data_IF_587959813792
#
_entry.id   IF_587959813792
#
_cell.length_a   1.000
_cell.length_b   1.000
_cell.length_c   1.000
_cell.angle_alpha   90.00
_cell.angle_beta   90.00
_cell.angle_gamma   90.00
#
_symmetry.space_group_name_H-M   'P 1'
#
loop_
_entity.id
_entity.type
_entity.pdbx_description
1 polymer ?
#
# COMPACT_ATOMS: atom_id res chain seq x y z
N UNK A 1 56.02 -44.18 11.96
CA UNK A 1 56.11 -44.76 13.00
C UNK A 1 55.15 -44.25 14.26
N UNK A 2 53.73 -43.46 14.29
CA UNK A 2 52.79 -44.59 14.16
C UNK A 2 52.08 -44.91 15.56
N UNK A 3 51.12 -43.93 15.88
CA UNK A 3 49.41 -44.14 16.21
C UNK A 3 49.90 -44.52 17.78
N UNK A 4 48.83 -44.25 18.86
CA UNK A 4 47.56 -43.59 18.81
C UNK A 4 47.20 -42.60 20.23
N UNK A 5 46.55 -41.87 20.78
CA UNK A 5 44.80 -42.34 20.86
C UNK A 5 44.75 -41.21 21.89
N UNK A 6 43.18 -40.63 21.17
CA UNK A 6 42.22 -39.86 22.24
C UNK A 6 41.79 -40.15 23.74
N UNK A 7 41.20 -39.14 24.33
CA UNK A 7 40.54 -39.17 25.14
C UNK A 7 39.92 -37.88 25.46
N UNK A 8 38.45 -37.39 25.35
CA UNK A 8 37.73 -36.11 25.70
C UNK A 8 37.03 -36.64 26.93
N UNK A 9 37.21 -35.29 27.83
CA UNK A 9 35.59 -35.43 28.95
C UNK A 9 35.81 -33.96 29.46
N UNK A 10 35.16 -32.67 29.67
CA UNK A 10 33.87 -33.03 29.62
C UNK A 10 33.50 -32.04 31.19
N UNK A 11 33.12 -30.75 30.68
CA UNK A 11 32.23 -29.96 31.72
C UNK A 11 32.70 -29.30 33.25
N UNK A 12 32.53 -28.19 33.34
CA UNK A 12 31.65 -27.65 34.36
C UNK A 12 32.77 -26.74 35.72
N UNK A 13 32.69 -25.38 35.35
CA UNK A 13 32.10 -24.41 37.05
C UNK A 13 33.78 -24.33 37.87
N UNK A 14 34.78 -23.62 38.03
CA UNK A 14 34.18 -22.39 39.24
C UNK A 14 35.26 -21.35 39.76
N UNK A 15 34.80 -20.17 39.70
CA UNK A 15 34.89 -19.32 40.51
C UNK A 15 36.35 -18.52 39.77
N UNK A 16 36.26 -17.24 39.59
CA UNK A 16 36.81 -16.06 40.72
C UNK A 16 35.83 -14.74 40.52
N UNK A 17 35.73 -14.39 41.19
CA UNK A 17 35.18 -13.11 41.75
C UNK A 17 36.27 -11.99 41.80
N UNK A 18 35.45 -10.71 41.19
CA UNK A 18 35.97 -9.99 41.26
C UNK A 18 34.47 -8.40 41.11
N UNK A 19 34.44 -8.15 42.57
CA UNK A 19 33.22 -7.09 42.77
C UNK A 19 33.77 -5.98 41.93
N UNK A 20 32.72 -5.47 41.09
CA UNK A 20 32.47 -3.75 41.33
C UNK A 20 31.46 -3.10 41.92
N UNK A 21 30.98 -2.24 42.23
CA UNK A 21 29.89 -1.72 43.15
C UNK A 21 29.00 -1.43 41.69
N UNK A 22 27.98 -1.40 42.08
CA UNK A 22 26.19 -1.17 41.32
C UNK A 22 26.34 0.42 42.22
N UNK A 23 26.10 1.07 40.91
CA UNK A 23 25.51 2.30 41.09
C UNK A 23 24.59 2.21 40.17
N UNK A 24 23.39 1.96 40.46
CA UNK A 24 21.94 2.18 40.05
C UNK A 24 21.96 3.61 39.06
N UNK A 25 22.45 3.63 37.81
CA UNK A 25 21.72 4.26 36.72
C UNK A 25 20.93 3.86 35.91
N UNK A 26 19.85 3.66 36.13
CA UNK A 26 18.91 3.92 35.48
C UNK A 26 18.65 4.88 33.88
N UNK A 27 19.51 4.49 33.32
CA UNK A 27 19.68 4.52 31.72
C UNK A 27 18.95 4.01 30.77
N UNK A 28 17.60 3.54 31.26
CA UNK A 28 17.13 3.22 30.20
C UNK A 28 17.03 3.69 29.10
N UNK A 29 17.72 3.16 28.14
CA UNK A 29 17.56 3.03 26.50
C UNK A 29 16.30 2.59 26.16
N UNK A 30 15.09 3.35 27.10
CA UNK A 30 13.52 3.49 26.03
C UNK A 30 14.44 3.77 24.19
N UNK A 31 14.23 2.98 23.58
CA UNK A 31 14.03 2.19 22.64
C UNK A 31 12.74 2.96 22.35
N UNK A 32 12.35 4.36 22.16
CA UNK A 32 10.94 5.09 22.13
C UNK A 32 11.03 4.34 20.22
N UNK A 33 10.43 3.74 20.11
CA UNK A 33 9.79 3.26 18.82
C UNK A 33 8.42 3.75 18.92
N UNK A 34 9.08 5.12 18.65
CA UNK A 34 8.17 6.12 18.30
C UNK A 34 7.41 5.47 16.53
N UNK A 35 6.15 4.70 16.62
CA UNK A 35 5.53 4.52 15.85
C UNK A 35 5.33 6.01 15.25
N UNK A 36 6.36 5.64 14.07
CA UNK A 36 5.99 7.26 13.31
C UNK A 36 4.53 7.05 12.86
N UNK A 37 3.68 7.68 12.93
CA UNK A 37 2.37 7.85 12.50
C UNK A 37 2.57 8.65 11.35
N UNK A 38 2.86 7.56 10.32
CA UNK A 38 2.40 8.14 8.54
C UNK A 38 1.26 8.29 8.45
N UNK A 39 0.57 9.79 9.23
CA UNK A 39 -0.57 9.73 7.82
C UNK A 39 -0.89 9.37 7.24
N UNK A 40 -2.42 8.96 6.93
CA UNK A 40 -2.51 8.26 5.79
C UNK A 40 -2.81 9.24 4.28
N UNK A 41 -2.34 9.06 3.56
CA UNK A 41 -2.08 9.65 2.74
C UNK A 41 -3.53 8.91 1.39
N UNK A 42 -3.88 9.74 0.92
CA UNK A 42 -4.89 8.94 0.12
C UNK A 42 -5.21 10.04 -1.35
N UNK A 43 -4.28 10.22 -1.97
CA UNK A 43 -4.12 10.91 -3.50
C UNK A 43 -5.11 10.57 -4.31
N UNK A 44 -5.81 11.66 -5.10
CA UNK A 44 -6.71 12.04 -5.69
C UNK A 44 -6.88 11.07 -6.92
N UNK A 45 -5.54 10.68 -7.70
CA UNK A 45 -5.47 9.51 -8.74
C UNK A 45 -5.48 8.54 -7.62
N UNK A 46 -5.74 8.16 -6.46
CA UNK A 46 -6.03 6.66 -5.65
C UNK A 46 -7.26 6.30 -6.11
N UNK A 47 -8.34 7.33 -5.64
CA UNK A 47 -9.81 7.57 -5.15
C UNK A 47 -10.63 7.38 -6.83
N UNK A 48 -9.84 8.32 -7.62
CA UNK A 48 -10.33 8.24 -9.18
C UNK A 48 -9.83 6.70 -9.43
N UNK A 49 -8.82 6.30 -9.36
CA UNK A 49 -8.50 4.79 -10.07
C UNK A 49 -9.71 3.81 -9.28
N UNK A 50 -9.77 3.78 -8.10
CA UNK A 50 -10.68 3.07 -7.25
C UNK A 50 -12.60 2.89 -7.34
N UNK A 51 -12.42 4.13 -7.77
CA UNK A 51 -14.12 4.49 -8.23
C UNK A 51 -13.64 3.42 -10.09
N UNK A 52 -13.23 3.92 -11.07
CA UNK A 52 -13.24 3.41 -12.19
C UNK A 52 -12.80 2.15 -12.28
N UNK A 53 -11.54 1.79 -11.34
CA UNK A 53 -11.39 0.10 -10.74
C UNK A 53 -12.84 -0.66 -11.04
N UNK A 54 -13.38 -0.36 -10.04
CA UNK A 54 -14.72 -0.70 -9.37
C UNK A 54 -15.73 -0.83 -9.66
N UNK A 55 -15.91 0.17 -10.62
CA UNK A 55 -16.83 0.46 -11.88
C UNK A 55 -17.34 -0.41 -12.32
N UNK A 56 -15.91 -0.77 -13.13
CA UNK A 56 -15.45 -1.72 -14.13
C UNK A 56 -16.22 -3.24 -13.75
N UNK A 57 -15.56 -3.90 -12.39
CA UNK A 57 -16.36 -4.68 -12.15
C UNK A 57 -17.59 -5.08 -11.90
N UNK A 58 -18.36 -4.10 -11.26
CA UNK A 58 -19.52 -4.15 -10.54
C UNK A 58 -20.50 -2.85 -11.59
N UNK A 59 -20.84 -2.88 -13.22
CA UNK A 59 -20.86 -2.28 -13.70
C UNK A 59 -22.53 -1.92 -13.63
N UNK A 60 -23.56 -2.51 -12.43
CA UNK A 60 -25.23 -2.48 -12.48
C UNK A 60 -25.49 -2.04 -11.20
N UNK A 61 -23.89 -1.15 -10.13
CA UNK A 61 -24.12 -0.89 -9.01
C UNK A 61 -24.43 0.46 -9.08
N UNK A 62 -25.61 0.84 -8.35
CA UNK A 62 -26.19 1.94 -8.63
C UNK A 62 -25.27 2.65 -7.55
N UNK A 63 -24.28 3.24 -7.38
CA UNK A 63 -23.27 4.13 -6.61
C UNK A 63 -23.71 5.85 -6.07
N UNK A 64 -25.03 6.45 -7.19
CA UNK A 64 -25.36 7.53 -7.01
C UNK A 64 -26.26 7.27 -5.83
N UNK A 65 -27.01 6.90 -5.88
CA UNK A 65 -28.48 6.66 -5.14
C UNK A 65 -28.22 5.49 -3.76
N UNK A 66 -27.28 4.62 -3.95
CA UNK A 66 -27.10 3.44 -2.74
C UNK A 66 -28.17 2.55 -2.61
N UNK A 67 -28.30 2.27 -3.83
CA UNK A 67 -29.50 1.06 -3.75
C UNK A 67 -29.03 -0.34 -2.97
N UNK A 68 -29.91 -0.57 -2.51
CA UNK A 68 -29.52 -1.92 -1.37
C UNK A 68 -29.73 -3.60 -2.82
N UNK A 69 -28.39 -3.00 -3.37
CA UNK A 69 -28.64 -4.43 -4.09
C UNK A 69 -27.27 -5.48 -3.92
N UNK A 70 -27.04 -6.64 -4.54
CA UNK A 70 -25.72 -7.12 -4.33
C UNK A 70 -24.49 -6.34 -5.04
N UNK A 71 -25.25 -5.83 -6.16
CA UNK A 71 -23.83 -5.63 -7.07
C UNK A 71 -23.42 -3.74 -6.42
N UNK A 72 -24.39 -3.27 -5.79
CA UNK A 72 -24.41 -1.80 -4.83
C UNK A 72 -22.97 -2.20 -3.96
N UNK A 73 -23.81 -3.12 -2.84
CA UNK A 73 -22.70 -3.77 -1.99
C UNK A 73 -21.45 -4.16 -2.20
N UNK A 74 -20.98 -4.99 -3.41
CA UNK A 74 -20.04 -5.55 -3.25
C UNK A 74 -18.84 -4.27 -4.28
N UNK A 75 -19.57 -2.95 -4.97
CA UNK A 75 -18.95 -1.53 -5.65
C UNK A 75 -18.68 -1.22 -4.30
N UNK A 76 -19.04 -0.65 -3.07
CA UNK A 76 -18.54 -0.06 -2.31
C UNK A 76 -17.50 -0.73 -1.36
N UNK A 77 -17.96 -2.72 -1.15
CA UNK A 77 -16.33 -2.99 -0.11
C UNK A 77 -15.64 -3.01 -0.94
N UNK A 78 -15.46 -3.22 -2.51
CA UNK A 78 -14.25 -2.84 -3.49
C UNK A 78 -14.01 -1.41 -3.24
N UNK A 79 -14.41 -0.32 -3.46
CA UNK A 79 -14.40 0.99 -3.59
C UNK A 79 -13.05 1.39 -2.25
N UNK A 80 -13.80 0.92 -0.42
CA UNK A 80 -13.25 0.99 0.78
C UNK A 80 -11.83 0.63 0.59
N UNK A 81 -11.64 -1.26 -0.11
CA UNK A 81 -10.97 -1.72 -0.39
C UNK A 81 -9.73 -1.12 -1.03
N UNK A 82 -10.05 -0.63 -2.38
CA UNK A 82 -8.65 -0.07 -3.02
C UNK A 82 -8.71 1.36 -2.51
N UNK A 83 -9.23 1.96 -2.42
CA UNK A 83 -9.02 3.47 -1.42
C UNK A 83 -7.97 2.86 -0.27
N UNK A 84 -7.64 1.76 0.30
CA UNK A 84 -6.83 1.50 1.58
C UNK A 84 -7.79 1.88 2.68
N UNK A 85 -8.85 1.82 3.03
CA UNK A 85 -9.55 2.21 3.97
C UNK A 85 -10.58 0.99 4.93
N UNK A 86 -9.86 0.00 4.30
CA UNK A 86 -10.46 -1.15 5.28
C UNK A 86 -9.04 -1.49 6.23
N UNK A 87 -9.75 -2.21 7.48
CA UNK A 87 -8.52 -2.60 8.45
C UNK A 87 -8.77 -4.18 7.58
N UNK A 88 -8.01 -4.72 7.74
CA UNK A 88 -7.78 -5.71 6.88
C UNK A 88 -7.51 -7.39 7.90
N UNK A 89 -7.04 -7.09 9.33
CA UNK A 89 -7.48 -7.80 10.67
C UNK A 89 -8.78 -7.98 10.30
N UNK A 90 -9.83 -6.34 10.44
CA UNK A 90 -11.02 -7.06 11.29
C UNK A 90 -11.70 -7.02 9.97
N UNK A 91 -11.38 -6.56 9.08
CA UNK A 91 -12.46 -6.44 7.74
C UNK A 91 -12.97 -5.42 7.80
N UNK A 92 -13.55 -4.95 8.53
CA UNK A 92 -14.29 -3.49 9.15
C UNK A 92 -13.47 -2.31 8.41
N UNK A 93 -14.09 -0.71 8.75
CA UNK A 93 -14.06 0.32 8.48
C UNK A 93 -12.12 0.72 9.36
N UNK A 94 -11.37 1.08 8.40
CA UNK A 94 -9.84 1.93 9.49
C UNK A 94 -10.10 3.18 10.56
N UNK A 95 -10.65 3.00 11.52
CA UNK A 95 -11.18 4.54 11.80
C UNK A 95 -9.86 4.97 12.15
N UNK A 96 -8.52 4.36 12.38
CA UNK A 96 -7.36 5.99 11.94
C UNK A 96 -6.98 6.64 10.27
N UNK A 97 -6.79 5.59 9.39
CA UNK A 97 -7.13 6.51 8.20
C UNK A 97 -8.30 7.51 7.90
N UNK A 98 -9.81 6.76 8.57
CA UNK A 98 -11.00 7.25 8.40
C UNK A 98 -10.71 9.06 9.40
N UNK A 99 -9.82 9.06 10.32
CA UNK A 99 -9.45 10.07 11.16
C UNK A 99 -8.38 10.46 10.43
N UNK A 100 -7.44 10.34 9.73
CA UNK A 100 -6.76 11.03 9.32
C UNK A 100 -6.92 11.97 7.45
N UNK A 101 -7.66 11.30 7.11
CA UNK A 101 -8.90 11.88 5.76
C UNK A 101 -9.38 12.73 6.82
N UNK A 102 -10.22 12.71 8.01
CA UNK A 102 -11.46 13.86 8.08
C UNK A 102 -10.66 14.66 8.80
N UNK A 103 -9.60 14.36 9.59
CA UNK A 103 -9.20 15.41 10.18
C UNK A 103 -8.62 16.62 9.64
N UNK A 104 -8.86 16.65 8.04
CA UNK A 104 -8.19 17.53 6.67
C UNK A 104 -9.52 18.19 6.72
N UNK A 105 -10.88 17.41 6.88
CA UNK A 105 -12.49 17.75 6.21
C UNK A 105 -12.94 17.96 7.71
N UNK A 106 -12.73 18.23 8.71
CA UNK A 106 -13.52 18.37 9.77
C UNK A 106 -13.87 19.67 10.29
N UNK A 107 -12.61 20.43 9.92
CA UNK A 107 -13.09 22.20 10.14
C UNK A 107 -14.24 22.57 9.27
N UNK A 108 -14.54 22.15 8.18
CA UNK A 108 -15.70 22.44 7.03
C UNK A 108 -17.30 21.99 7.85
N UNK A 109 -17.12 20.84 9.04
CA UNK A 109 -18.42 20.75 9.39
C UNK A 109 -18.64 20.54 10.76
N UNK A 110 -19.89 20.96 11.02
CA UNK A 110 -19.74 21.91 12.80
C UNK A 110 -20.55 20.59 14.24
N UNK A 111 -20.54 19.53 13.50
CA UNK A 111 -21.01 18.01 14.37
C UNK A 111 -19.82 17.08 14.77
N UNK A 112 -20.04 16.69 16.01
CA UNK A 112 -19.21 15.50 16.76
C UNK A 112 -20.04 14.13 16.00
N UNK A 113 -20.24 13.78 14.57
CA UNK A 113 -20.86 13.17 14.54
C UNK A 113 -19.83 11.31 15.11
N UNK A 114 -18.81 11.91 14.17
CA UNK A 114 -17.89 10.79 14.18
C UNK A 114 -17.91 9.95 15.66
N UNK A 115 -18.40 10.83 16.99
CA UNK A 115 -18.22 10.18 18.01
C UNK A 115 -19.26 9.55 18.30
N UNK A 116 -20.34 9.43 17.32
CA UNK A 116 -21.62 7.86 17.45
C UNK A 116 -21.45 6.96 16.77
N UNK A 117 -20.38 7.05 15.82
CA UNK A 117 -20.16 5.98 14.89
C UNK A 117 -19.27 4.87 15.51
N UNK A 118 -19.70 3.50 15.47
CA UNK A 118 -18.58 2.77 15.76
C UNK A 118 -17.84 1.93 14.76
N UNK A 119 -16.41 2.67 14.60
CA UNK A 119 -15.36 2.45 13.06
C UNK A 119 -14.60 0.76 13.66
N UNK A 120 -14.60 0.44 14.45
CA UNK A 120 -13.41 -0.70 15.13
C UNK A 120 -14.39 -1.98 15.03
N UNK A 121 -15.91 -2.07 14.40
CA UNK A 121 -16.64 -3.43 14.54
C UNK A 121 -15.58 -3.98 13.49
N UNK A 122 -15.36 -5.43 13.74
CA UNK A 122 -15.32 -6.61 13.39
C UNK A 122 -16.15 -7.18 12.00
N UNK A 123 -16.16 -7.28 10.42
CA UNK A 123 -16.73 -7.62 9.58
C UNK A 123 -16.35 -8.88 9.07
N UNK A 124 -17.06 -9.51 8.90
CA UNK A 124 -17.14 -11.48 8.28
C UNK A 124 -16.48 -10.78 6.66
N UNK A 125 -16.36 -10.09 6.34
CA UNK A 125 -15.84 -9.96 4.71
C UNK A 125 -17.01 -10.29 3.64
N UNK A 126 -18.04 -10.30 4.37
CA UNK A 126 -18.81 -10.41 3.10
C UNK A 126 -19.52 -8.57 2.23
N UNK A 127 -19.84 -8.61 0.98
CA UNK A 127 -20.47 -6.92 0.83
C UNK A 127 -21.22 -6.12 1.46
N UNK A 128 -22.06 -7.40 1.35
CA UNK A 128 -23.63 -6.55 2.62
C UNK A 128 -23.19 -5.92 3.85
N UNK A 129 -21.80 -6.72 4.63
CA UNK A 129 -21.84 -5.84 5.71
C UNK A 129 -21.03 -4.81 5.74
N UNK A 130 -19.78 -4.69 4.82
CA UNK A 130 -19.31 -3.28 4.37
C UNK A 130 -20.19 -2.38 4.56
N UNK A 131 -20.99 -2.65 3.13
CA UNK A 131 -22.54 -1.67 2.72
C UNK A 131 -22.89 -1.18 4.37
N UNK A 132 -23.79 -2.47 4.91
CA UNK A 132 -24.75 -1.87 5.87
C UNK A 132 -23.82 -1.13 6.98
N UNK A 133 -23.03 -0.83 7.50
CA UNK A 133 -21.40 -0.03 7.78
C UNK A 133 -21.77 1.38 7.04
N UNK A 134 -21.42 1.03 5.93
CA UNK A 134 -20.98 2.75 5.40
C UNK A 134 -22.62 2.92 5.56
N UNK A 135 -23.33 2.85 5.03
CA UNK A 135 -25.14 2.87 5.58
C UNK A 135 -25.89 3.56 6.78
N UNK A 136 -24.86 2.68 7.92
CA UNK A 136 -25.13 3.14 9.52
C UNK A 136 -24.47 4.51 9.76
N UNK A 137 -23.14 4.49 8.46
CA UNK A 137 -21.99 5.87 8.42
C UNK A 137 -22.93 7.23 7.86
N UNK A 138 -23.23 6.39 6.88
CA UNK A 138 -24.00 8.26 6.29
C UNK A 138 -25.43 8.29 6.71
N UNK A 139 -25.87 7.69 7.71
CA UNK A 139 -27.16 7.92 8.38
C UNK A 139 -26.93 8.88 9.82
N UNK A 140 -25.69 8.55 10.34
CA UNK A 140 -25.23 9.36 11.44
C UNK A 140 -24.63 10.29 10.87
N UNK A 141 -23.79 10.68 9.91
CA UNK A 141 -22.87 11.52 9.34
C UNK A 141 -23.09 12.13 7.57
N UNK A 142 -24.33 12.24 7.73
CA UNK A 142 -25.36 12.76 6.61
C UNK A 142 -24.09 13.15 5.37
N UNK A 143 -23.56 14.84 5.88
CA UNK A 143 -22.56 15.18 5.10
C UNK A 143 -21.69 15.12 4.77
N UNK A 144 -20.90 14.48 5.76
CA UNK A 144 -19.52 14.08 5.57
C UNK A 144 -19.74 12.59 4.58
N UNK A 145 -20.55 11.79 4.99
CA UNK A 145 -20.65 10.54 4.23
C UNK A 145 -20.93 11.45 2.55
N UNK A 146 -21.45 12.01 2.16
CA UNK A 146 -21.81 12.61 1.03
C UNK A 146 -20.64 13.51 0.17
N UNK A 147 -20.31 14.57 1.34
CA UNK A 147 -18.68 15.05 1.15
C UNK A 147 -17.95 13.77 0.74
N UNK A 148 -17.66 12.76 1.07
CA UNK A 148 -16.63 11.75 0.53
C UNK A 148 -17.22 10.88 -0.21
N UNK A 149 -18.22 10.33 -0.30
CA UNK A 149 -18.58 9.67 -1.35
C UNK A 149 -19.60 9.49 -2.30
N UNK A 150 -20.69 10.48 -1.68
CA UNK A 150 -21.49 10.91 -2.81
C UNK A 150 -21.04 11.42 -4.25
N UNK A 151 -21.75 11.27 -5.60
CA UNK A 151 -21.24 11.47 -6.79
C UNK A 151 -21.13 12.85 -6.81
N UNK A 152 -21.76 14.01 -6.07
CA UNK A 152 -20.98 15.17 -6.73
C UNK A 152 -19.94 15.65 -5.75
N UNK A 153 -19.49 14.60 -4.81
CA UNK A 153 -18.45 14.62 -3.89
C UNK A 153 -17.39 15.99 -4.40
N UNK A 154 -17.03 16.80 -3.78
CA UNK A 154 -15.96 17.98 -3.98
C UNK A 154 -14.47 17.66 -3.12
N UNK A 155 -14.93 16.61 -2.36
CA UNK A 155 -13.28 16.53 -1.91
C UNK A 155 -12.09 16.41 -2.80
N UNK A 156 -11.17 17.01 -2.40
CA UNK A 156 -10.04 16.70 -3.23
C UNK A 156 -8.72 16.58 -2.17
N UNK A 157 -8.26 15.81 -2.04
CA UNK A 157 -7.31 15.39 -1.02
C UNK A 157 -5.55 16.62 -1.39
N UNK A 158 -5.55 17.03 -0.43
CA UNK A 158 -4.31 17.78 -0.51
C UNK A 158 -2.75 17.24 -1.17
N UNK A 159 -2.70 15.82 -0.88
CA UNK A 159 -1.62 15.30 -1.44
C UNK A 159 -1.44 15.04 -2.57
N UNK A 160 0.25 15.32 -2.81
CA UNK A 160 0.78 14.88 -4.19
C UNK A 160 -0.31 13.61 -4.55
N UNK A 161 -0.60 13.97 -5.86
CA UNK A 161 -1.30 13.11 -7.23
C UNK A 161 -0.76 13.70 -8.32
N UNK A 162 -1.12 12.36 -9.04
CA UNK A 162 -0.70 12.32 -10.34
C UNK A 162 -2.45 13.03 -10.94
N UNK A 163 -1.95 14.05 -11.97
CA UNK A 163 -2.97 14.77 -12.53
C UNK A 163 -3.96 13.98 -13.81
N UNK A 164 -5.13 14.63 -14.47
CA UNK A 164 -5.67 13.13 -15.26
C UNK A 164 -4.96 13.95 -16.40
N UNK A 165 -4.33 12.85 -17.52
CA UNK A 165 -3.86 13.27 -18.73
C UNK A 165 -2.21 12.61 -18.51
N UNK A 166 -2.11 12.99 -16.92
CA UNK A 166 -0.03 12.90 -17.25
C UNK A 166 0.09 11.35 -16.64
N UNK A 167 0.82 10.75 -17.08
CA UNK A 167 1.07 9.34 -17.09
C UNK A 167 2.24 9.29 -15.93
N UNK A 168 2.44 8.01 -15.11
CA UNK A 168 2.52 7.75 -14.05
C UNK A 168 4.05 8.29 -14.49
N UNK A 169 5.12 7.96 -15.25
CA UNK A 169 6.39 7.84 -15.65
C UNK A 169 6.57 9.63 -15.49
N UNK A 170 5.36 10.52 -16.27
CA UNK A 170 5.66 12.26 -16.10
C UNK A 170 5.45 12.56 -14.72
N UNK A 171 4.72 12.41 -14.11
CA UNK A 171 4.47 12.61 -12.54
C UNK A 171 5.46 11.97 -11.46
N UNK A 172 6.02 10.36 -11.94
CA UNK A 172 7.40 10.32 -10.94
C UNK A 172 8.86 10.85 -11.36
N UNK A 173 8.47 11.20 -12.42
CA UNK A 173 9.82 12.45 -12.86
C UNK A 173 10.15 13.74 -11.94
N UNK A 174 8.80 13.98 -11.74
CA UNK A 174 9.24 15.29 -11.34
C UNK A 174 9.38 15.64 -9.97
N UNK A 175 9.30 14.33 -9.61
CA UNK A 175 9.94 14.09 -8.19
C UNK A 175 11.52 14.36 -7.98
N UNK A 176 11.94 14.24 -9.00
CA UNK A 176 13.81 13.57 -9.32
C UNK A 176 14.05 15.07 -9.86
N UNK A 177 13.15 16.47 -10.06
CA UNK A 177 13.81 17.40 -10.64
C UNK A 177 14.15 18.57 -8.96
N UNK A 178 13.65 18.06 -8.24
CA UNK A 178 13.31 19.31 -7.19
C UNK A 178 14.42 18.96 -5.85
N UNK A 179 15.07 17.64 -6.00
CA UNK A 179 16.16 16.80 -5.18
C UNK A 179 17.61 16.51 -5.44
N UNK A 180 18.08 17.04 -5.16
CA UNK A 180 20.09 16.84 -5.18
C UNK A 180 20.99 16.25 -6.02
N UNK A 181 21.34 16.97 -6.60
CA UNK A 181 22.81 17.09 -6.93
C UNK A 181 23.54 16.18 -6.22
N UNK A 182 23.70 14.93 -6.20
CA UNK A 182 25.18 13.76 -5.47
C UNK A 182 26.40 14.01 -6.02
N UNK A 183 27.08 14.57 -4.26
CA UNK A 183 28.37 14.69 -4.61
C UNK A 183 29.13 13.28 -4.43
N UNK A 184 30.51 13.55 -5.02
CA UNK A 184 31.05 12.44 -5.85
C UNK A 184 31.74 11.56 -4.51
N UNK A 185 31.51 10.06 -4.30
CA UNK A 185 32.29 8.88 -4.41
C UNK A 185 31.77 7.79 -5.17
N UNK A 186 32.69 6.72 -5.71
CA UNK A 186 32.16 6.09 -6.87
C UNK A 186 31.17 4.89 -6.00
N UNK A 187 31.71 4.18 -4.65
CA UNK A 187 31.12 3.72 -4.07
C UNK A 187 29.84 4.21 -3.13
N UNK A 188 29.74 5.55 -2.73
CA UNK A 188 28.30 6.53 -2.18
C UNK A 188 27.23 6.17 -3.87
N UNK A 189 27.88 6.75 -4.69
CA UNK A 189 27.47 6.58 -6.07
C UNK A 189 26.54 5.57 -6.55
N UNK A 190 26.27 4.42 -6.61
CA UNK A 190 26.00 3.17 -6.96
C UNK A 190 24.99 2.96 -5.61
N UNK A 191 25.37 2.85 -4.37
CA UNK A 191 24.53 2.60 -3.84
C UNK A 191 23.61 3.59 -3.53
N UNK A 192 23.38 4.84 -3.83
CA UNK A 192 22.52 5.92 -4.45
C UNK A 192 21.72 6.40 -5.66
N UNK A 193 22.49 5.46 -6.64
CA UNK A 193 21.98 5.05 -8.11
C UNK A 193 20.77 3.79 -7.84
N UNK A 194 21.10 3.15 -7.25
CA UNK A 194 20.37 1.48 -6.81
C UNK A 194 18.96 2.18 -5.54
N UNK A 195 19.43 3.26 -4.88
CA UNK A 195 18.14 4.09 -4.45
C UNK A 195 17.37 4.70 -4.67
N UNK A 196 18.07 5.50 -5.27
CA UNK A 196 17.00 6.54 -6.51
C UNK A 196 16.36 5.49 -7.75
N UNK A 197 16.70 4.56 -7.96
CA UNK A 197 15.82 3.89 -9.08
C UNK A 197 15.10 2.64 -8.63
N UNK A 198 15.39 2.40 -7.41
CA UNK A 198 13.76 1.67 -6.21
C UNK A 198 13.19 2.24 -6.24
N UNK A 199 13.32 3.71 -5.61
CA UNK A 199 12.11 5.12 -4.79
C UNK A 199 11.24 5.21 -6.43
N UNK A 200 12.31 5.54 -7.74
CA UNK A 200 11.37 5.54 -8.79
C UNK A 200 10.69 4.52 -9.42
N UNK A 201 11.18 3.36 -9.15
CA UNK A 201 9.99 2.09 -9.23
C UNK A 201 9.00 1.83 -8.36
N UNK A 202 9.24 2.31 -6.73
CA UNK A 202 7.99 2.14 -5.98
C UNK A 202 6.89 3.90 -6.61
N UNK A 203 7.34 4.44 -6.67
CA UNK A 203 6.56 5.79 -7.28
C UNK A 203 5.65 4.86 -8.55
N UNK A 204 6.25 4.50 -9.69
CA UNK A 204 5.77 3.94 -11.05
C UNK A 204 4.78 2.61 -10.63
N UNK A 205 5.20 2.06 -9.63
CA UNK A 205 4.08 0.96 -9.30
C UNK A 205 3.34 1.07 -8.40
N UNK A 206 3.16 2.07 -7.74
CA UNK A 206 2.10 2.93 -6.87
C UNK A 206 0.81 3.26 -8.00
N UNK A 207 1.57 4.18 -8.69
CA UNK A 207 0.70 5.28 -10.19
C UNK A 207 0.41 3.41 -11.29
N UNK A 208 1.24 3.01 -11.58
CA UNK A 208 0.06 1.32 -12.01
C UNK A 208 -0.84 0.50 -11.61
N UNK A 209 -0.73 0.90 -10.14
CA UNK A 209 -1.48 0.03 -8.84
C UNK A 209 -1.24 -1.76 -9.04
N UNK A 210 -0.02 -1.56 -9.54
CA UNK A 210 0.75 -2.68 -9.04
C UNK A 210 1.08 -3.35 -7.80
N UNK A 211 1.24 -2.54 -7.09
CA UNK A 211 1.04 -2.28 -5.32
C UNK A 211 -0.70 -2.21 -5.34
N UNK A 212 -1.00 -2.68 -4.17
CA UNK A 212 -2.43 -2.24 -3.55
C UNK A 212 -2.21 -0.93 -2.97
N UNK A 213 -3.14 -1.10 -2.22
CA UNK A 213 -3.32 0.72 -1.43
C UNK A 213 -2.59 0.19 -0.05
N UNK A 214 -1.97 -0.96 0.55
CA UNK A 214 -1.53 -1.67 1.42
C UNK A 214 -0.42 -1.85 1.25
N UNK A 215 0.38 -1.46 -0.12
CA UNK A 215 1.32 -1.76 -0.01
C UNK A 215 1.97 -3.44 -0.86
N UNK A 216 1.11 -3.94 -1.02
CA UNK A 216 1.30 -5.39 -1.24
C UNK A 216 1.42 -5.66 -2.71
N UNK A 217 2.26 -6.56 -3.45
CA UNK A 217 1.60 -6.75 -4.91
C UNK A 217 0.18 -7.16 -5.47
N UNK A 218 -0.31 -6.52 -6.04
CA UNK A 218 -1.72 -6.40 -6.50
C UNK A 218 -1.69 -7.83 -7.61
N UNK A 219 -1.78 -8.68 -7.95
CA UNK A 219 -1.92 -9.96 -8.95
C UNK A 219 -2.66 -9.50 -10.15
N UNK A 220 -3.76 -8.81 -9.76
CA UNK A 220 -5.23 -8.63 -10.28
C UNK A 220 -5.11 -7.52 -11.74
N UNK A 221 -4.19 -6.20 -11.09
CA UNK A 221 -4.03 -5.08 -11.71
C UNK A 221 -2.64 -5.54 -12.84
N UNK A 222 -1.71 -6.27 -12.50
CA UNK A 222 -0.78 -7.23 -13.03
C UNK A 222 -1.16 -8.09 -14.52
N UNK A 223 -1.98 -9.09 -14.03
CA UNK A 223 -3.05 -9.74 -15.08
C UNK A 223 -3.63 -8.72 -15.80
N UNK A 224 -4.18 -7.85 -15.65
CA UNK A 224 -5.39 -7.18 -16.43
C UNK A 224 -4.29 -6.20 -17.27
N UNK A 225 -3.00 -5.89 -17.15
CA UNK A 225 -2.02 -5.47 -17.98
C UNK A 225 -1.68 -5.97 -19.17
N UNK A 226 -1.40 -7.52 -18.66
CA UNK A 226 -0.96 -8.70 -19.48
C UNK A 226 -2.06 -8.88 -20.47
N UNK A 227 -3.56 -8.84 -20.21
CA UNK A 227 -4.14 -9.28 -20.52
C UNK A 227 -4.75 -7.85 -21.56
N UNK A 228 -5.10 -6.74 -21.42
CA UNK A 228 -4.77 -5.51 -22.28
C UNK A 228 -3.94 -5.27 -23.16
N UNK A 229 -2.00 -6.00 -22.89
CA UNK A 229 -1.19 -5.84 -24.03
C UNK A 229 -1.35 -6.64 -24.77
N UNK A 230 -2.83 -7.91 -24.96
CA UNK A 230 -2.97 -9.12 -25.65
C UNK A 230 -1.80 -10.29 -25.64
N UNK A 231 -1.10 -10.56 -24.34
CA UNK A 231 -0.17 -11.39 -24.21
C UNK A 231 -1.07 -12.40 -23.69
N UNK A 232 -0.92 -13.69 -23.90
CA UNK A 232 -1.10 -14.61 -23.51
C UNK A 232 -1.42 -15.07 -21.97
N UNK A 233 -2.69 -15.09 -21.32
CA UNK A 233 -2.93 -14.63 -19.72
C UNK A 233 -2.58 -16.13 -19.51
N UNK A 234 -2.72 -16.89 -19.36
CA UNK A 234 -2.05 -18.67 -19.55
C UNK A 234 -0.80 -18.38 -18.81
N UNK A 235 0.20 -18.38 -19.58
CA UNK A 235 1.35 -18.42 -19.01
C UNK A 235 1.80 -17.80 -18.26
N UNK A 236 1.25 -16.29 -18.32
CA UNK A 236 1.56 -14.95 -17.94
C UNK A 236 1.21 -15.17 -16.33
N UNK A 237 -0.26 -15.58 -15.86
CA UNK A 237 -0.55 -16.31 -14.89
C UNK A 237 0.03 -16.88 -13.72
N UNK A 238 0.85 -17.92 -14.52
CA UNK A 238 1.57 -18.53 -13.95
C UNK A 238 3.19 -17.69 -12.78
N UNK A 239 3.99 -17.53 -14.47
CA UNK A 239 4.70 -15.77 -13.27
C UNK A 239 4.54 -15.24 -12.24
N UNK A 240 3.20 -14.53 -13.06
CA UNK A 240 2.90 -13.04 -12.35
C UNK A 240 2.64 -13.60 -10.67
N UNK A 241 1.69 -14.79 -10.24
CA UNK A 241 1.64 -15.57 -8.97
C UNK A 241 3.36 -16.05 -8.27
N UNK A 242 4.55 -16.01 -9.19
CA UNK A 242 5.72 -16.41 -8.44
C UNK A 242 6.58 -15.09 -8.28
N UNK A 243 6.43 -14.39 -9.18
CA UNK A 243 6.70 -12.86 -8.69
C UNK A 243 6.14 -12.05 -7.80
N UNK A 244 4.91 -12.24 -7.94
CA UNK A 244 4.13 -11.58 -6.68
C UNK A 244 4.23 -12.16 -5.42
N UNK A 245 4.77 -13.30 -5.18
CA UNK A 245 5.06 -14.23 -3.84
C UNK A 245 6.28 -14.17 -3.27
N UNK A 246 7.04 -13.87 -4.41
CA UNK A 246 8.67 -13.43 -3.92
C UNK A 246 8.64 -12.04 -3.67
N UNK A 247 8.26 -10.97 -4.27
CA UNK A 247 8.29 -9.41 -4.25
C UNK A 247 7.17 -9.76 -2.62
N UNK A 248 6.50 -10.19 -2.85
CA UNK A 248 5.26 -10.47 -0.97
C UNK A 248 6.19 -10.31 -0.03
N UNK A 249 7.11 -11.65 -0.06
CA UNK A 249 7.73 -12.08 0.69
C UNK A 249 8.82 -10.99 1.22
N UNK A 250 9.51 -10.28 0.87
CA UNK A 250 9.88 -8.89 1.09
C UNK A 250 9.09 -7.66 1.32
N UNK A 251 8.19 -8.03 1.16
CA UNK A 251 7.10 -7.08 2.01
C UNK A 251 7.63 -6.08 3.43
N UNK A 252 8.35 -4.55 3.52
CA UNK A 252 8.15 -4.03 4.91
C UNK A 252 7.26 -2.74 5.06
N UNK A 253 6.30 -2.64 5.38
CA UNK A 253 5.72 -1.31 5.67
C UNK A 253 6.62 -0.33 5.44
N UNK A 254 8.00 -0.35 6.37
CA UNK A 254 8.98 0.90 5.94
C UNK A 254 9.77 1.86 4.96
N UNK A 255 9.72 -0.12 3.87
CA UNK A 255 10.29 0.61 3.52
C UNK A 255 9.64 -0.67 1.75
N UNK A 256 9.04 -0.38 0.72
CA UNK A 256 8.66 -1.02 -0.38
C UNK A 256 9.86 -1.58 -1.34
N UNK A 257 10.95 -0.68 -1.57
CA UNK A 257 12.10 -0.95 -2.03
C UNK A 257 12.47 -2.20 -2.75
N UNK A 258 12.65 -3.02 -1.91
CA UNK A 258 13.52 -4.16 -1.93
C UNK A 258 12.55 -5.30 -2.68
N UNK A 259 10.96 -5.43 -2.22
CA UNK A 259 9.99 -5.41 -2.92
C UNK A 259 9.52 -5.35 -4.33
N UNK A 260 9.35 -4.05 -4.39
CA UNK A 260 9.04 -3.75 -6.09
C UNK A 260 10.49 -3.81 -6.80
N UNK A 261 11.81 -4.00 -6.35
CA UNK A 261 12.96 -4.25 -7.62
C UNK A 261 13.22 -5.76 -7.28
N UNK A 262 12.12 -7.11 -6.54
CA UNK A 262 12.43 -7.82 -6.75
C UNK A 262 11.29 -8.36 -8.12
N UNK A 263 9.49 -7.54 -7.68
CA UNK A 263 9.00 -7.48 -8.55
C UNK A 263 9.55 -7.12 -9.88
N UNK A 264 9.88 -6.05 -9.97
CA UNK A 264 10.87 -5.59 -11.83
C UNK A 264 11.49 -6.71 -11.96
N UNK A 265 12.87 -7.38 -11.59
CA UNK A 265 13.43 -8.12 -11.78
C UNK A 265 13.08 -9.68 -11.85
N UNK A 266 12.26 -10.43 -11.12
CA UNK A 266 11.40 -11.26 -11.57
C UNK A 266 10.47 -10.97 -12.94
N UNK A 267 10.02 -10.05 -12.58
CA UNK A 267 8.85 -9.85 -14.17
C UNK A 267 9.78 -9.89 -15.66
N UNK A 268 10.92 -9.40 -15.54
CA UNK A 268 11.69 -8.94 -16.92
C UNK A 268 12.46 -10.25 -17.39
N UNK A 269 12.61 -11.44 -15.99
CA UNK A 269 13.19 -12.59 -16.22
C UNK A 269 12.29 -13.54 -17.07
N UNK A 270 11.06 -13.56 -16.40
CA UNK A 270 10.36 -14.30 -16.97
C UNK A 270 9.43 -13.67 -18.51
N UNK A 271 9.45 -12.88 -18.71
CA UNK A 271 8.63 -11.80 -19.48
C UNK A 271 9.18 -10.92 -20.45
N UNK A 272 9.36 -11.80 -21.80
CA UNK A 272 10.43 -10.72 -22.77
C UNK A 272 9.66 -9.30 -23.17
N UNK A 273 8.29 -9.42 -23.32
CA UNK A 273 7.42 -8.34 -23.53
C UNK A 273 6.71 -7.46 -21.96
N UNK A 274 7.69 -7.65 -20.86
CA UNK A 274 7.19 -6.89 -19.87
C UNK A 274 7.79 -5.44 -20.23
N UNK A 275 8.56 -5.30 -21.17
CA UNK A 275 8.98 -3.67 -21.35
C UNK A 275 7.57 -3.05 -21.81
N UNK A 276 6.90 -3.90 -22.82
CA UNK A 276 5.89 -3.31 -23.52
C UNK A 276 4.67 -3.31 -23.19
N UNK A 277 4.74 -4.34 -22.08
CA UNK A 277 3.34 -4.26 -20.91
C UNK A 277 3.47 -2.95 -20.08
N UNK A 278 4.02 -2.74 -19.54
CA UNK A 278 4.64 -1.14 -18.76
C UNK A 278 4.55 -0.35 -19.49
N UNK A 279 5.33 0.07 -20.90
CA UNK A 279 4.47 0.94 -21.46
C UNK A 279 3.36 1.21 -21.81
N UNK A 280 2.62 0.34 -21.94
CA UNK A 280 1.10 0.28 -22.42
C UNK A 280 0.20 0.57 -21.06
N UNK A 281 0.93 0.13 -19.98
CA UNK A 281 0.29 0.57 -18.92
C UNK A 281 0.19 1.93 -18.36
N UNK A 282 1.74 2.52 -18.67
CA UNK A 282 1.97 4.06 -18.45
C UNK A 282 1.04 5.18 -19.47
N UNK A 283 0.67 4.36 -20.39
CA UNK A 283 -0.24 5.41 -21.31
C UNK A 283 -1.46 5.11 -20.97
N UNK A 284 -2.07 3.82 -20.47
CA UNK A 284 -3.38 3.54 -19.51
C UNK A 284 -3.58 4.71 -18.29
N UNK A 285 -2.33 4.64 -17.33
CA UNK A 285 -2.36 5.52 -16.02
C UNK A 285 -2.99 6.62 -16.69
N UNK A 286 -2.87 7.46 -17.80
CA UNK A 286 -3.21 9.12 -17.68
C UNK A 286 -4.79 8.94 -17.71
N UNK A 287 -5.68 7.67 -17.82
CA UNK A 287 -7.36 7.69 -16.94
C UNK A 287 -7.56 8.08 -15.94
N UNK A 288 -7.19 7.71 -14.85
CA UNK A 288 -6.40 7.99 -13.48
C UNK A 288 -5.76 8.48 -12.78
#
# INVERSE_FOLDING_TARGET
MGVVGKIRFGEFLLSILFYFPIVYGTDGIEYNVQLQNHDFLLPESQIRFARLRCMELYSQADFLNFDDTPETHCYMQCLIYKMGLMDLKTRGLDSLKFSDIWDDIEEAFEEKCLEKFQFGESLNGKCSDTYRKLIEFRTHCWELFEYTFGGNSTWKSKDPSKSIGQSASEFCDSFDEDGNVATESSLSIELTFESMFKSKLICLYKNYHYLDAYGRVDESELQRSYDEALIDVDESNSFIKICSRRANSKYRTDYLGDMVFELQSCMKQHSPEFATVVQLRNEHSKDY
#
